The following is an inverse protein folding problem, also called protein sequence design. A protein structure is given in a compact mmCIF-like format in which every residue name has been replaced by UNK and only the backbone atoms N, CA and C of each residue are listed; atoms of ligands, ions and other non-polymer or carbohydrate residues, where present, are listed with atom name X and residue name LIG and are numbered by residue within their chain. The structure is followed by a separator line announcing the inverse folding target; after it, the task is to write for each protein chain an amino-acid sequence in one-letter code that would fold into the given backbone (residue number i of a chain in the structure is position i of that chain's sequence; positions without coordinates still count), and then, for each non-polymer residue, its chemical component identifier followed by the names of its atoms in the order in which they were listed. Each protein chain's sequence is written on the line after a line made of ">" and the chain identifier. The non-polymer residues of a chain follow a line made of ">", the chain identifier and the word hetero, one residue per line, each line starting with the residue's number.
data_IF_668097840133
#
_entry.id   IF_668097840133
#
_cell.length_a   1.000
_cell.length_b   1.000
_cell.length_c   1.000
_cell.angle_alpha   90.00
_cell.angle_beta   90.00
_cell.angle_gamma   90.00
#
_symmetry.space_group_name_H-M   'P 1'
#
loop_
_entity.id
_entity.type
_entity.pdbx_description
1 polymer ?
#
# COMPACT_ATOMS: atom_id res chain seq x y z
N UNK A 1 18.19 -20.06 53.26
CA UNK A 1 20.10 -19.28 52.86
C UNK A 1 19.90 -18.71 51.24
N UNK A 2 20.01 -17.44 51.58
CA UNK A 2 20.71 -16.54 50.32
C UNK A 2 21.64 -16.68 49.57
N UNK A 3 22.00 -16.64 48.59
CA UNK A 3 23.27 -16.28 47.62
C UNK A 3 22.81 -15.45 46.22
N UNK A 4 22.52 -14.25 46.07
CA UNK A 4 23.28 -13.06 46.08
C UNK A 4 23.37 -12.77 44.24
N UNK A 5 22.74 -11.80 43.58
CA UNK A 5 22.92 -11.37 42.28
C UNK A 5 24.01 -10.84 41.80
N UNK A 6 24.01 -11.01 40.57
CA UNK A 6 25.47 -10.33 39.67
C UNK A 6 25.02 -10.18 38.56
N UNK A 7 24.42 -9.17 38.14
CA UNK A 7 24.31 -8.40 37.09
C UNK A 7 25.15 -8.56 35.64
N UNK A 8 24.23 -8.35 34.73
CA UNK A 8 24.97 -8.50 33.45
C UNK A 8 24.06 -7.11 32.54
N UNK A 9 24.17 -5.99 33.14
CA UNK A 9 23.55 -5.04 32.00
C UNK A 9 24.83 -4.75 31.06
N UNK A 10 24.42 -5.26 29.62
CA UNK A 10 24.93 -5.01 28.39
C UNK A 10 24.72 -4.44 27.57
N UNK A 11 24.94 -3.20 28.01
CA UNK A 11 25.27 -2.30 26.67
C UNK A 11 24.21 -2.40 25.65
N UNK A 12 23.86 -1.19 25.43
CA UNK A 12 23.20 -0.63 23.98
C UNK A 12 23.72 -1.22 22.86
N UNK A 13 23.45 -1.80 21.97
CA UNK A 13 23.91 -2.05 20.25
C UNK A 13 23.76 -0.79 19.70
N UNK A 14 25.16 -0.02 19.72
CA UNK A 14 24.48 1.25 18.34
C UNK A 14 24.04 0.73 17.25
N UNK A 15 23.06 1.49 16.83
CA UNK A 15 22.87 1.84 15.34
C UNK A 15 23.07 2.01 14.79
N UNK A 16 24.40 1.56 13.88
CA UNK A 16 25.19 2.22 12.77
C UNK A 16 24.23 2.47 11.86
N UNK A 17 24.12 4.26 11.86
CA UNK A 17 23.11 4.72 10.59
C UNK A 17 24.07 4.59 9.29
N UNK A 18 23.96 3.85 8.56
CA UNK A 18 24.63 3.66 7.36
C UNK A 18 23.62 5.40 6.29
N UNK A 19 24.87 6.03 6.31
CA UNK A 19 24.20 7.40 5.63
C UNK A 19 24.77 6.74 4.02
N UNK A 20 23.42 6.48 3.12
CA UNK A 20 24.14 5.40 1.62
C UNK A 20 25.01 6.92 0.97
N UNK A 21 26.02 6.65 0.79
CA UNK A 21 27.07 7.72 -0.10
C UNK A 21 26.96 7.45 -1.12
N UNK A 22 26.38 8.25 -2.01
CA UNK A 22 26.07 8.03 -3.42
C UNK A 22 26.81 8.09 -4.31
N UNK A 23 27.57 7.18 -4.22
CA UNK A 23 29.16 6.66 -4.99
C UNK A 23 28.33 7.18 -6.75
N UNK A 24 28.58 7.94 -7.65
CA UNK A 24 28.53 7.61 -9.06
C UNK A 24 30.02 6.86 -9.46
N UNK A 25 29.34 5.96 -9.79
CA UNK A 25 30.68 5.15 -10.67
C UNK A 25 30.59 5.04 -12.59
N UNK A 26 31.11 6.04 -12.86
CA UNK A 26 31.11 6.29 -14.66
C UNK A 26 31.64 4.33 -14.89
N UNK A 27 30.75 4.02 -15.41
CA UNK A 27 31.31 2.74 -15.89
C UNK A 27 31.60 3.01 -17.28
N UNK A 28 33.28 2.76 -17.05
CA UNK A 28 34.43 2.23 -18.39
C UNK A 28 34.00 1.13 -18.40
N UNK A 29 33.51 0.37 -19.83
CA UNK A 29 33.30 -0.74 -20.17
C UNK A 29 34.56 -1.26 -20.06
N UNK A 30 34.52 -2.54 -19.15
CA UNK A 30 35.64 -3.36 -19.73
C UNK A 30 35.43 -4.88 -18.75
N UNK A 31 34.58 -5.83 -19.03
CA UNK A 31 34.71 -7.62 -18.68
C UNK A 31 33.91 -7.98 -18.95
N UNK A 32 34.00 -8.40 -20.66
CA UNK A 32 33.33 -9.94 -21.09
C UNK A 32 33.70 -11.07 -19.73
N UNK A 33 33.04 -11.01 -18.96
CA UNK A 33 32.00 -12.10 -17.53
C UNK A 33 30.75 -12.23 -18.32
N UNK A 34 30.77 -13.82 -18.91
CA UNK A 34 29.40 -14.59 -18.84
C UNK A 34 28.46 -14.21 -18.09
N UNK A 35 27.82 -13.11 -17.65
CA UNK A 35 26.66 -12.77 -16.80
C UNK A 35 25.68 -14.28 -16.94
N UNK A 36 25.96 -14.66 -16.39
CA UNK A 36 24.81 -16.06 -15.80
C UNK A 36 23.76 -15.31 -15.14
N UNK A 37 22.99 -15.15 -16.12
CA UNK A 37 21.62 -14.52 -15.11
C UNK A 37 21.15 -15.90 -14.19
N UNK A 38 20.65 -15.37 -13.38
CA UNK A 38 19.90 -16.45 -12.60
C UNK A 38 18.55 -17.24 -13.27
N UNK A 39 18.45 -18.67 -13.44
CA UNK A 39 17.62 -19.09 -14.24
C UNK A 39 16.02 -18.59 -13.56
N UNK A 40 15.19 -17.85 -14.16
CA UNK A 40 13.77 -17.47 -13.70
C UNK A 40 13.11 -18.71 -13.54
N UNK A 41 12.85 -19.40 -12.81
CA UNK A 41 12.09 -20.80 -12.23
C UNK A 41 10.24 -20.32 -12.15
N UNK A 42 9.44 -21.10 -12.14
CA UNK A 42 8.16 -20.24 -11.57
C UNK A 42 8.39 -20.18 -9.99
N UNK A 43 9.65 -20.28 -8.94
CA UNK A 43 9.68 -20.21 -7.66
C UNK A 43 9.83 -18.28 -7.39
N UNK A 44 10.08 -18.23 -8.84
CA UNK A 44 10.58 -16.62 -8.99
C UNK A 44 9.66 -15.53 -8.02
N UNK A 45 9.98 -14.33 -7.51
CA UNK A 45 8.82 -13.52 -6.95
C UNK A 45 7.91 -12.87 -7.96
N UNK A 46 8.46 -12.87 -8.90
CA UNK A 46 7.44 -12.13 -10.26
C UNK A 46 6.06 -13.34 -9.91
N UNK A 47 6.51 -14.34 -10.06
CA UNK A 47 5.12 -15.44 -10.75
C UNK A 47 4.41 -15.87 -9.46
N UNK A 48 4.86 -15.40 -7.96
CA UNK A 48 3.97 -15.48 -6.88
C UNK A 48 3.06 -14.05 -6.82
N UNK A 49 4.10 -13.15 -7.31
CA UNK A 49 2.78 -11.98 -7.45
C UNK A 49 1.59 -11.93 -8.34
N UNK A 50 2.12 -12.50 -9.76
CA UNK A 50 1.36 -13.00 -10.69
C UNK A 50 0.23 -13.60 -9.90
N UNK A 51 0.66 -14.92 -9.58
CA UNK A 51 -0.45 -15.54 -9.08
C UNK A 51 -1.24 -15.23 -7.80
N UNK A 52 -1.16 -14.52 -6.98
CA UNK A 52 -1.57 -13.70 -6.46
C UNK A 52 -2.72 -12.31 -6.73
N UNK A 53 -2.14 -11.86 -8.20
CA UNK A 53 -3.16 -11.32 -8.43
C UNK A 53 -4.21 -11.79 -9.33
N UNK A 54 -3.76 -13.44 -9.97
CA UNK A 54 -4.89 -14.09 -10.52
C UNK A 54 -5.74 -14.50 -9.71
N UNK A 55 -5.53 -14.44 -8.38
CA UNK A 55 -6.81 -15.52 -7.46
C UNK A 55 -7.23 -14.30 -6.99
N UNK A 56 -7.16 -13.16 -6.44
CA UNK A 56 -7.62 -12.01 -5.78
C UNK A 56 -8.69 -11.54 -7.12
N UNK A 57 -8.37 -11.74 -8.53
CA UNK A 57 -9.10 -11.05 -9.96
C UNK A 57 -10.05 -11.99 -9.91
N UNK A 58 -10.01 -13.44 -9.83
CA UNK A 58 -11.28 -14.64 -9.61
C UNK A 58 -11.93 -14.42 -8.83
N UNK A 59 -11.19 -14.35 -7.38
CA UNK A 59 -12.04 -14.00 -6.55
C UNK A 59 -13.20 -13.09 -6.03
N UNK A 60 -12.92 -11.98 -6.80
CA UNK A 60 -13.73 -10.77 -7.30
C UNK A 60 -14.78 -10.90 -8.38
N UNK A 61 -14.37 -11.55 -9.17
CA UNK A 61 -15.05 -12.00 -10.41
C UNK A 61 -16.25 -12.67 -10.13
N UNK A 62 -16.26 -13.55 -9.16
CA UNK A 62 -16.57 -14.12 -8.72
C UNK A 62 -17.95 -14.15 -7.52
N UNK A 63 -17.37 -13.17 -6.96
CA UNK A 63 -18.07 -12.27 -5.85
C UNK A 63 -19.00 -11.04 -6.64
N UNK A 64 -18.82 -10.62 -7.52
CA UNK A 64 -19.28 -9.28 -8.56
C UNK A 64 -20.35 -10.22 -9.04
N UNK A 65 -20.63 -11.79 -9.50
CA UNK A 65 -21.63 -11.98 -10.01
C UNK A 65 -22.21 -13.01 -9.32
N UNK A 66 -21.96 -12.44 -8.00
CA UNK A 66 -22.97 -13.51 -7.06
C UNK A 66 -23.99 -12.08 -6.35
N UNK A 67 -22.94 -11.16 -6.40
CA UNK A 67 -23.83 -9.78 -6.13
C UNK A 67 -25.15 -9.05 -6.94
N UNK A 68 -24.08 -9.15 -8.37
CA UNK A 68 -24.84 -8.51 -9.11
C UNK A 68 -26.36 -9.37 -9.90
N UNK A 69 -26.22 -10.49 -9.61
CA UNK A 69 -27.58 -11.17 -9.73
C UNK A 69 -28.12 -11.44 -8.95
N UNK A 70 -28.54 -11.06 -7.78
CA UNK A 70 -29.08 -10.37 -6.68
C UNK A 70 -29.79 -9.09 -6.73
N UNK A 71 -29.35 -8.51 -7.79
CA UNK A 71 -29.41 -7.13 -8.21
C UNK A 71 -28.64 -6.49 -6.29
N UNK A 72 -28.69 -6.71 -5.86
CA UNK A 72 -28.09 -6.38 -4.69
C UNK A 72 -26.66 -5.56 -4.64
N UNK A 73 -26.58 -4.44 -4.29
CA UNK A 73 -25.09 -3.79 -4.44
C UNK A 73 -23.98 -4.40 -3.69
N UNK A 74 -22.83 -4.33 -4.38
CA UNK A 74 -21.73 -4.75 -3.71
C UNK A 74 -21.34 -4.40 -2.33
N UNK A 75 -20.80 -5.96 -1.57
CA UNK A 75 -20.65 -5.08 -0.69
C UNK A 75 -19.22 -3.87 0.20
N UNK A 76 -18.38 -4.13 -1.12
CA UNK A 76 -17.43 -3.33 -1.32
C UNK A 76 -18.10 -1.64 -1.28
N UNK A 77 -19.10 -1.57 -2.40
CA UNK A 77 -19.89 -0.58 -2.33
C UNK A 77 -20.45 0.10 -1.27
N UNK A 78 -21.22 -0.75 -0.37
CA UNK A 78 -21.59 -0.71 1.04
C UNK A 78 -20.41 -0.17 1.71
N UNK A 79 -19.66 -0.77 1.89
CA UNK A 79 -18.50 -0.40 3.03
C UNK A 79 -17.88 1.12 2.75
N UNK A 80 -18.13 1.44 1.29
CA UNK A 80 -17.46 2.76 0.96
C UNK A 80 -18.36 3.66 1.45
N UNK A 81 -20.03 3.50 0.82
CA UNK A 81 -21.29 4.39 1.47
C UNK A 81 -20.85 4.34 3.01
N UNK A 82 -20.63 3.19 4.04
CA UNK A 82 -20.55 3.73 5.02
C UNK A 82 -19.71 4.19 5.52
N UNK A 83 -18.66 4.74 4.65
CA UNK A 83 -17.31 5.89 5.10
C UNK A 83 -18.01 7.14 4.35
N UNK A 84 -18.48 7.13 3.21
CA UNK A 84 -19.14 8.39 2.92
C UNK A 84 -20.04 9.15 3.48
N UNK A 85 -19.97 10.53 3.63
CA UNK A 85 -20.72 11.16 4.02
C UNK A 85 -22.43 11.53 3.50
N UNK A 86 -23.04 11.34 3.95
CA UNK A 86 -24.37 10.98 3.50
C UNK A 86 -24.57 12.31 2.23
N UNK A 87 -25.02 11.86 1.16
CA UNK A 87 -25.87 13.31 0.06
C UNK A 87 -26.41 13.98 1.08
N UNK A 88 -27.88 14.27 1.14
CA UNK A 88 -28.25 15.23 2.39
C UNK A 88 -27.43 16.43 3.24
N UNK A 89 -25.89 15.47 3.71
CA UNK A 89 -25.24 16.60 4.80
C UNK A 89 -24.52 17.03 3.36
N UNK A 90 -23.73 16.56 2.33
CA UNK A 90 -22.88 16.77 0.92
C UNK A 90 -23.79 17.91 0.54
N UNK A 91 -24.70 17.74 0.17
CA UNK A 91 -25.73 18.61 -0.51
C UNK A 91 -26.03 20.10 0.38
N UNK A 92 -26.15 20.22 1.57
CA UNK A 92 -26.25 21.25 2.66
C UNK A 92 -25.02 21.88 2.77
N UNK A 93 -23.72 21.33 2.79
CA UNK A 93 -22.19 22.04 2.59
C UNK A 93 -22.19 22.59 1.37
N UNK A 94 -22.52 21.90 0.36
CA UNK A 94 -22.09 22.55 -1.02
C UNK A 94 -22.99 24.06 -1.39
N UNK A 95 -24.48 24.01 -0.73
CA UNK A 95 -25.38 24.69 -1.36
C UNK A 95 -24.86 26.02 -0.05
N UNK A 96 -24.28 25.65 1.39
CA UNK A 96 -23.57 27.01 1.82
C UNK A 96 -22.52 27.56 1.10
N UNK A 97 -21.45 26.54 0.73
CA UNK A 97 -20.33 27.41 0.24
C UNK A 97 -20.94 27.95 -0.91
N UNK A 98 -21.55 27.45 -2.05
CA UNK A 98 -22.17 28.42 -3.03
C UNK A 98 -22.57 29.75 -2.44
N UNK A 99 -23.67 29.55 -1.73
CA UNK A 99 -24.23 31.01 -1.27
C UNK A 99 -22.94 31.97 -0.49
N UNK A 100 -21.88 31.49 0.12
CA UNK A 100 -20.97 31.97 0.53
C UNK A 100 -20.05 32.84 -0.61
N UNK A 101 -19.99 31.74 -1.83
CA UNK A 101 -19.25 32.39 -3.30
C UNK A 101 -19.85 33.36 -4.17
N UNK A 102 -20.92 33.35 -4.04
CA UNK A 102 -22.24 33.98 -4.51
C UNK A 102 -21.93 35.59 -3.78
N UNK A 103 -21.77 35.56 -2.72
CA UNK A 103 -21.86 36.55 -1.63
C UNK A 103 -20.66 36.97 -1.94
N UNK A 104 -19.26 36.97 -1.58
CA UNK A 104 -18.08 37.10 -1.81
C UNK A 104 -18.05 37.62 -3.52
N UNK A 105 -18.46 37.08 -4.85
CA UNK A 105 -18.71 38.25 -5.45
C UNK A 105 -19.35 39.07 -6.13
N UNK A 106 -20.22 39.58 -5.22
CA UNK A 106 -20.56 40.64 -4.98
C UNK A 106 -19.92 41.83 -4.77
N UNK A 107 -19.05 41.71 -4.13
CA UNK A 107 -18.01 42.44 -3.85
C UNK A 107 -16.92 43.39 -4.67
#
# INVERSE_FOLDING_TARGET
>A
MNRLWSSRLSFFALRDIQIPLNSRSYATATESSTRRFPKEGFGAPIWKRTIGVFILGTAWYQADRYFVKDGKKHPVTKWIETLMIPESEYKRRNLEHLYLSAEASKD
#
